data_IF_122447652510
#
_entry.id   IF_122447652510
#
_cell.length_a   1.000
_cell.length_b   1.000
_cell.length_c   1.000
_cell.angle_alpha   90.00
_cell.angle_beta   90.00
_cell.angle_gamma   90.00
#
_symmetry.space_group_name_H-M   'P 1'
#
loop_
_entity.id
_entity.type
_entity.pdbx_description
1 polymer ?
#
# COMPACT_ATOMS: atom_id res chain seq x y z
N UNK A 1 16.34 -23.10 16.43
CA UNK A 1 16.43 -24.50 16.96
C UNK A 1 17.83 -25.05 16.03
N UNK A 2 17.58 -25.64 14.52
CA UNK A 2 18.41 -26.18 14.07
C UNK A 2 19.58 -25.35 13.65
N UNK A 3 19.62 -24.07 14.17
CA UNK A 3 20.49 -22.93 13.64
C UNK A 3 21.43 -22.86 14.85
N UNK A 4 21.05 -22.51 16.21
CA UNK A 4 21.51 -22.39 17.11
C UNK A 4 22.50 -24.15 17.74
N UNK A 5 21.63 -24.62 17.51
CA UNK A 5 22.23 -26.39 17.59
C UNK A 5 23.91 -26.49 16.63
N UNK A 6 23.58 -26.12 15.65
CA UNK A 6 24.79 -26.17 14.76
C UNK A 6 25.49 -25.33 15.25
N UNK A 7 25.58 -24.14 15.08
CA UNK A 7 26.25 -22.46 15.41
C UNK A 7 27.40 -23.13 17.16
N UNK A 8 26.51 -23.75 18.03
CA UNK A 8 27.32 -24.31 19.12
C UNK A 8 28.35 -25.57 18.58
N UNK A 9 27.93 -26.34 17.70
CA UNK A 9 28.51 -27.48 17.68
C UNK A 9 29.88 -27.29 16.79
N UNK A 10 29.92 -25.85 15.77
CA UNK A 10 30.55 -25.35 15.00
C UNK A 10 31.49 -23.97 15.96
N UNK A 11 31.43 -24.07 17.07
CA UNK A 11 32.04 -22.92 18.32
C UNK A 11 32.88 -24.50 18.73
N UNK A 12 32.45 -25.37 19.19
CA UNK A 12 33.39 -26.30 19.76
C UNK A 12 34.39 -27.07 19.08
N UNK A 13 34.15 -27.21 18.21
CA UNK A 13 34.77 -27.79 16.86
C UNK A 13 36.28 -26.97 16.24
N UNK A 14 35.68 -25.37 16.05
CA UNK A 14 36.56 -24.51 15.20
C UNK A 14 37.23 -24.03 15.96
N UNK A 15 36.63 -23.44 16.97
CA UNK A 15 37.35 -22.33 18.08
C UNK A 15 37.51 -22.91 19.84
N UNK A 16 37.47 -23.78 19.86
CA UNK A 16 38.54 -24.54 21.02
C UNK A 16 36.98 -24.48 22.80
N UNK A 17 35.95 -23.83 22.58
CA UNK A 17 34.96 -23.31 23.15
C UNK A 17 34.71 -24.69 24.27
N UNK A 18 34.02 -24.39 24.96
CA UNK A 18 33.80 -25.75 25.90
C UNK A 18 32.37 -25.55 25.61
N UNK A 19 31.22 -26.45 25.87
CA UNK A 19 29.62 -26.81 25.63
C UNK A 19 28.81 -26.17 26.08
N UNK A 20 28.99 -25.41 27.37
CA UNK A 20 28.86 -24.33 28.31
C UNK A 20 29.05 -23.22 27.69
N UNK A 21 29.64 -23.13 27.33
CA UNK A 21 30.14 -21.68 26.31
C UNK A 21 29.73 -21.55 25.01
N UNK A 22 29.65 -22.43 24.28
CA UNK A 22 29.14 -22.89 22.77
C UNK A 22 27.64 -22.27 22.67
N UNK A 23 27.06 -23.42 23.88
CA UNK A 23 25.47 -23.42 23.86
C UNK A 23 25.26 -21.94 24.61
N UNK A 24 25.76 -21.15 25.61
CA UNK A 24 25.46 -19.75 26.02
C UNK A 24 25.27 -18.50 24.78
N UNK A 25 26.61 -18.68 24.00
CA UNK A 25 27.12 -17.72 22.63
C UNK A 25 25.40 -18.18 21.46
N UNK A 26 25.46 -19.09 21.83
CA UNK A 26 24.33 -19.53 20.29
C UNK A 26 23.18 -19.61 20.53
N UNK A 27 22.60 -19.75 22.04
CA UNK A 27 21.39 -19.01 22.64
C UNK A 27 21.05 -17.59 22.56
N UNK A 28 22.30 -17.16 23.03
CA UNK A 28 21.93 -15.05 22.87
C UNK A 28 22.03 -14.87 21.79
N UNK A 29 22.89 -15.57 20.87
CA UNK A 29 22.67 -14.94 19.35
C UNK A 29 20.99 -15.25 18.93
N UNK A 30 20.43 -16.43 19.19
CA UNK A 30 19.38 -17.36 19.17
C UNK A 30 18.19 -15.76 19.52
N UNK A 31 18.08 -15.50 20.60
CA UNK A 31 17.36 -15.04 21.30
C UNK A 31 17.54 -13.35 20.85
N UNK A 32 19.31 -12.84 20.55
CA UNK A 32 18.99 -11.62 19.83
C UNK A 32 18.03 -11.34 18.66
N UNK A 33 18.12 -12.63 17.41
CA UNK A 33 17.80 -12.99 16.15
C UNK A 33 16.30 -12.85 16.06
N UNK A 34 16.12 -13.69 17.36
CA UNK A 34 14.09 -14.02 17.33
C UNK A 34 13.42 -12.37 18.07
N UNK A 35 14.46 -11.65 18.62
CA UNK A 35 13.67 -10.21 19.24
C UNK A 35 13.74 -9.35 18.24
N UNK A 36 14.99 -9.23 17.87
CA UNK A 36 14.89 -7.79 17.20
C UNK A 36 14.69 -7.81 15.48
N UNK A 37 14.73 -8.97 14.67
CA UNK A 37 14.35 -8.92 13.65
C UNK A 37 13.06 -9.33 12.93
N UNK A 38 12.63 -8.71 12.20
CA UNK A 38 11.70 -8.93 11.34
C UNK A 38 11.44 -10.03 10.82
N UNK A 39 10.52 -11.07 11.53
CA UNK A 39 10.10 -12.46 11.18
C UNK A 39 9.74 -12.86 9.71
N UNK A 40 9.90 -13.36 9.06
CA UNK A 40 8.73 -13.33 7.61
C UNK A 40 7.42 -13.43 8.23
N UNK A 41 6.63 -13.97 9.25
CA UNK A 41 5.53 -13.78 9.51
C UNK A 41 4.92 -12.21 9.40
N UNK A 42 6.35 -11.74 9.93
CA UNK A 42 5.93 -9.67 10.41
C UNK A 42 5.78 -9.07 8.74
N UNK A 43 6.69 -9.65 7.73
CA UNK A 43 6.68 -9.13 6.45
C UNK A 43 5.46 -9.99 5.70
N UNK A 44 4.92 -10.86 5.83
CA UNK A 44 3.78 -11.46 5.41
C UNK A 44 2.46 -10.61 6.03
N UNK A 45 2.14 -10.36 6.81
CA UNK A 45 1.43 -9.24 7.36
C UNK A 45 1.27 -8.18 6.77
N UNK A 46 2.65 -7.63 6.53
CA UNK A 46 2.89 -5.96 6.44
C UNK A 46 2.52 -5.94 4.70
N UNK A 47 2.86 -7.18 4.25
CA UNK A 47 2.95 -7.47 2.68
C UNK A 47 0.59 -7.07 2.73
N UNK A 48 0.21 -7.85 3.36
CA UNK A 48 -0.91 -7.81 3.33
C UNK A 48 -1.69 -6.72 3.52
N UNK A 49 -0.92 -5.79 4.76
CA UNK A 49 -1.52 -4.72 5.12
C UNK A 49 -1.10 -3.70 3.77
N UNK A 50 -0.55 -3.74 2.78
CA UNK A 50 0.26 -2.82 1.91
C UNK A 50 -0.93 -3.67 0.98
N UNK A 51 -1.09 -4.39 0.39
CA UNK A 51 -1.94 -4.92 -0.44
C UNK A 51 -3.54 -3.97 -0.80
N UNK A 52 -4.01 -4.40 1.07
CA UNK A 52 -5.50 -3.97 1.19
C UNK A 52 -4.83 -2.28 1.16
N UNK A 53 -4.33 -1.77 1.50
CA UNK A 53 -4.49 -0.32 1.30
C UNK A 53 -4.11 0.17 -0.32
N UNK A 54 -3.39 -0.64 -0.89
CA UNK A 54 -3.57 -0.49 -2.27
C UNK A 54 -4.83 -0.26 -3.10
N UNK A 55 -6.00 -1.62 -2.42
CA UNK A 55 -6.87 -1.63 -3.22
C UNK A 55 -7.50 -0.61 -2.95
N UNK A 56 -7.78 -0.23 -1.40
CA UNK A 56 -8.81 0.73 -0.85
C UNK A 56 -8.28 2.47 -1.98
N UNK A 57 -6.96 2.40 -2.17
CA UNK A 57 -6.51 3.66 -2.75
C UNK A 57 -7.24 3.47 -4.35
N UNK A 58 -6.84 2.49 -5.14
CA UNK A 58 -7.65 2.16 -6.09
C UNK A 58 -9.14 2.47 -6.47
N UNK A 59 -9.94 2.19 -5.39
CA UNK A 59 -11.15 2.34 -5.26
C UNK A 59 -11.34 3.51 -4.93
N UNK A 60 -10.83 4.45 -4.29
CA UNK A 60 -10.81 5.79 -4.13
C UNK A 60 -10.66 6.65 -5.39
N UNK A 61 -9.23 6.34 -6.33
CA UNK A 61 -9.14 6.71 -7.24
C UNK A 61 -10.14 6.79 -8.36
N UNK A 62 -10.66 5.61 -8.87
CA UNK A 62 -11.83 5.34 -9.62
C UNK A 62 -13.40 6.15 -9.03
N UNK A 63 -13.45 6.36 -7.87
CA UNK A 63 -14.77 6.74 -7.41
C UNK A 63 -14.27 8.22 -7.80
N UNK A 64 -13.06 8.76 -7.52
CA UNK A 64 -13.12 10.22 -7.69
C UNK A 64 -12.96 10.66 -9.33
N UNK A 65 -12.86 9.94 -10.16
CA UNK A 65 -12.61 10.00 -11.52
C UNK A 65 -14.35 9.97 -12.13
N UNK A 66 -14.84 8.77 -11.52
CA UNK A 66 -16.04 8.73 -12.17
C UNK A 66 -16.77 9.60 -11.45
N UNK A 67 -16.80 10.55 -10.66
CA UNK A 67 -17.31 12.03 -9.94
C UNK A 67 -16.95 12.98 -10.33
N UNK A 68 -15.74 12.69 -11.19
CA UNK A 68 -15.28 14.29 -12.11
C UNK A 68 -16.34 14.14 -13.37
N UNK A 69 -15.98 12.88 -14.10
CA UNK A 69 -16.75 12.97 -15.52
C UNK A 69 -18.23 13.08 -15.24
N UNK A 70 -18.83 12.71 -14.46
CA UNK A 70 -20.75 13.06 -13.39
C UNK A 70 -20.44 14.76 -13.81
N UNK A 71 -19.46 15.57 -13.25
CA UNK A 71 -19.88 16.72 -12.92
C UNK A 71 -19.09 17.63 -14.37
N UNK A 72 -18.41 16.67 -15.07
CA UNK A 72 -18.15 17.63 -16.36
C UNK A 72 -19.21 17.56 -17.08
N UNK A 73 -20.01 16.28 -17.20
CA UNK A 73 -20.91 15.68 -18.40
C UNK A 73 -22.67 16.90 -17.52
N UNK A 74 -22.13 17.16 -16.37
CA UNK A 74 -23.54 18.14 -15.98
C UNK A 74 -23.38 19.51 -16.36
N UNK A 75 -21.86 20.14 -16.08
CA UNK A 75 -21.33 21.38 -16.74
C UNK A 75 -21.42 21.31 -18.43
N UNK A 76 -21.16 20.25 -18.96
CA UNK A 76 -21.67 20.12 -20.53
C UNK A 76 -23.05 20.28 -20.56
N UNK A 77 -23.80 19.50 -20.32
CA UNK A 77 -25.65 20.23 -20.34
C UNK A 77 -25.72 21.34 -19.88
N UNK A 78 -24.96 21.69 -18.75
CA UNK A 78 -25.99 23.25 -18.66
C UNK A 78 -25.19 24.47 -19.57
N UNK A 79 -23.84 24.24 -20.13
CA UNK A 79 -23.35 25.20 -21.22
C UNK A 79 -24.49 24.86 -22.57
N UNK A 80 -24.86 23.73 -22.35
CA UNK A 80 -25.49 23.30 -23.80
C UNK A 80 -27.26 24.13 -23.70
N UNK A 81 -28.04 23.85 -22.28
CA UNK A 81 -29.10 24.66 -22.01
C UNK A 81 -28.64 26.46 -22.52
N UNK A 82 -27.35 26.75 -21.60
CA UNK A 82 -27.47 28.05 -21.43
C UNK A 82 -26.93 28.56 -23.00
N UNK A 83 -26.53 28.12 -24.18
CA UNK A 83 -26.44 28.18 -25.72
C UNK A 83 -27.69 28.09 -26.25
N UNK A 84 -28.49 27.35 -25.88
CA UNK A 84 -29.54 27.01 -26.70
C UNK A 84 -30.76 28.07 -26.30
N UNK A 85 -30.69 28.54 -25.02
CA UNK A 85 -31.67 29.69 -24.35
C UNK A 85 -31.07 31.00 -25.24
N UNK A 86 -29.73 31.43 -25.53
CA UNK A 86 -29.27 32.46 -26.13
C UNK A 86 -29.71 32.64 -27.58
N UNK A 87 -29.48 31.53 -28.18
CA UNK A 87 -29.86 31.18 -29.66
C UNK A 87 -31.00 31.63 -29.89
N UNK A 88 -32.23 31.35 -28.65
CA UNK A 88 -33.57 31.30 -29.08
C UNK A 88 -33.79 32.72 -28.82
N UNK A 89 -33.06 33.67 -27.99
CA UNK A 89 -33.11 35.08 -27.85
C UNK A 89 -32.78 35.91 -28.68
N UNK A 90 -31.96 35.51 -29.55
CA UNK A 90 -31.36 36.48 -30.59
C UNK A 90 -32.03 36.16 -31.55
N UNK A 91 -32.92 34.90 -31.71
CA UNK A 91 -34.12 34.45 -32.94
C UNK A 91 -35.18 35.65 -32.85
N UNK A 92 -35.37 35.65 -31.48
CA UNK A 92 -36.55 36.53 -30.98
C UNK A 92 -35.72 38.01 -31.68
N UNK A 93 -35.06 38.68 -31.15
CA UNK A 93 -34.43 40.24 -31.35
C UNK A 93 -34.47 40.03 -32.67
N UNK A 94 -33.83 39.17 -33.53
CA UNK A 94 -34.03 39.69 -34.94
C UNK A 94 -35.10 39.90 -35.88
N UNK A 95 -36.29 39.13 -35.18
CA UNK A 95 -37.55 39.39 -35.66
C UNK A 95 -38.17 40.76 -35.40
N UNK A 96 -37.96 41.43 -34.41
CA UNK A 96 -38.41 42.38 -33.63
C UNK A 96 -37.88 44.20 -34.52
N UNK A 97 -36.43 43.65 -35.17
CA UNK A 97 -35.83 45.22 -36.00
C UNK A 97 -36.31 44.52 -37.58
#
# INVERSE_FOLDING_TARGET
MNSAIALAKKLEREHGFNQSQAEGIAQAIHEHESEHLATKADLAKLEAKLEARLAQMEIKLETGLAQMDSKLAQLQVRLMTWTTVLAGIIIAVLKLT
#
